data_IF_249539828015
#
_entry.id   IF_249539828015
#
_cell.length_a   1.000
_cell.length_b   1.000
_cell.length_c   1.000
_cell.angle_alpha   90.00
_cell.angle_beta   90.00
_cell.angle_gamma   90.00
#
_symmetry.space_group_name_H-M   'P 1'
#
loop_
_entity.id
_entity.type
_entity.pdbx_description
1 polymer ?
#
# COMPACT_ATOMS: atom_id res chain seq x y z
N UNK A 1 13.61 -19.01 -7.25
CA UNK A 1 13.06 -19.00 -8.51
C UNK A 1 11.73 -19.04 -8.74
N UNK A 2 10.58 -20.01 -8.13
CA UNK A 2 8.95 -19.93 -8.05
C UNK A 2 8.17 -18.41 -7.56
N UNK A 3 8.87 -17.60 -6.57
CA UNK A 3 8.64 -16.93 -6.36
C UNK A 3 8.42 -15.57 -6.90
N UNK A 4 10.07 -15.71 -8.02
CA UNK A 4 10.09 -14.50 -9.12
C UNK A 4 9.14 -15.04 -9.97
N UNK A 5 9.10 -15.87 -10.28
CA UNK A 5 7.96 -16.78 -11.69
C UNK A 5 6.59 -16.38 -11.24
N UNK A 6 6.01 -16.39 -10.35
CA UNK A 6 4.50 -16.06 -9.60
C UNK A 6 4.91 -14.51 -9.69
N UNK A 7 5.83 -13.64 -9.34
CA UNK A 7 5.49 -12.36 -8.75
C UNK A 7 5.57 -11.72 -10.51
N UNK A 8 6.46 -12.53 -11.84
CA UNK A 8 6.32 -11.96 -13.00
C UNK A 8 5.06 -12.40 -14.11
N UNK A 9 4.29 -13.60 -13.80
CA UNK A 9 3.41 -13.57 -13.79
C UNK A 9 2.14 -12.70 -14.01
N UNK A 10 2.11 -12.36 -12.52
CA UNK A 10 1.43 -11.66 -11.62
C UNK A 10 1.54 -9.88 -12.10
N UNK A 11 2.54 -9.97 -12.19
CA UNK A 11 2.74 -8.50 -13.24
C UNK A 11 2.35 -8.31 -14.63
N UNK A 12 2.13 -9.75 -15.69
CA UNK A 12 1.29 -9.32 -16.60
C UNK A 12 -0.41 -9.47 -16.38
N UNK A 13 -0.66 -9.83 -15.39
CA UNK A 13 -1.98 -9.96 -14.73
C UNK A 13 -2.61 -8.90 -14.90
N UNK A 14 -1.12 -7.80 -14.45
CA UNK A 14 -1.84 -6.16 -14.21
C UNK A 14 -1.07 -5.02 -15.34
N UNK A 15 -1.38 -6.02 -16.36
CA UNK A 15 -0.88 -5.39 -17.44
C UNK A 15 0.36 -4.77 -17.47
N UNK A 16 1.50 -5.21 -17.57
CA UNK A 16 2.96 -5.20 -17.13
C UNK A 16 4.08 -5.55 -18.10
N UNK A 17 4.52 -5.35 -19.26
CA UNK A 17 4.96 -5.63 -20.14
C UNK A 17 6.17 -6.18 -19.78
N UNK A 18 6.93 -6.81 -20.89
CA UNK A 18 7.98 -7.65 -20.62
C UNK A 18 9.11 -6.31 -20.78
N UNK A 19 10.29 -6.29 -19.65
CA UNK A 19 11.16 -5.14 -19.70
C UNK A 19 12.11 -4.94 -21.36
N UNK A 20 12.12 -3.61 -21.67
CA UNK A 20 13.26 -3.41 -22.98
C UNK A 20 14.98 -3.30 -22.29
N UNK A 21 15.04 -2.96 -22.66
CA UNK A 21 16.59 -2.92 -23.08
C UNK A 21 16.96 -1.37 -22.07
N UNK A 22 16.23 -0.34 -22.33
CA UNK A 22 15.96 1.06 -22.23
C UNK A 22 15.70 0.80 -20.79
N UNK A 23 14.66 -0.05 -19.69
CA UNK A 23 14.78 -0.22 -18.41
C UNK A 23 15.70 -0.89 -17.39
N UNK A 24 15.38 -0.04 -16.01
CA UNK A 24 16.16 -0.51 -15.32
C UNK A 24 15.78 -0.70 -13.56
N UNK A 25 16.08 -1.84 -13.11
CA UNK A 25 16.32 -1.98 -11.55
C UNK A 25 17.14 -1.66 -10.86
N UNK A 26 18.50 -1.43 -11.16
CA UNK A 26 19.29 -0.99 -10.20
C UNK A 26 20.35 -2.33 -9.81
N UNK A 27 19.66 -3.53 -10.63
CA UNK A 27 20.23 -5.02 -10.50
C UNK A 27 20.43 -5.89 -11.67
N UNK A 28 20.96 -6.84 -11.62
CA UNK A 28 21.53 -7.83 -13.23
C UNK A 28 20.27 -7.94 -13.63
N UNK A 29 19.14 -8.19 -13.18
CA UNK A 29 17.95 -8.44 -14.02
C UNK A 29 16.71 -7.99 -13.02
N UNK A 30 15.85 -7.61 -13.88
CA UNK A 30 14.31 -7.65 -13.22
C UNK A 30 13.24 -8.24 -12.91
N UNK A 31 12.10 -8.15 -12.42
CA UNK A 31 10.97 -9.38 -12.17
C UNK A 31 10.31 -9.24 -14.06
N UNK A 32 10.63 -8.52 -14.75
CA UNK A 32 9.70 -8.37 -15.93
C UNK A 32 10.87 -8.93 -17.26
N UNK A 33 11.88 -9.31 -16.21
CA UNK A 33 12.70 -9.31 -17.67
C UNK A 33 12.35 -10.30 -18.96
N UNK A 34 12.73 -9.93 -19.91
CA UNK A 34 12.19 -11.17 -21.47
C UNK A 34 13.07 -12.63 -21.14
N UNK A 35 13.84 -12.22 -20.70
CA UNK A 35 14.88 -13.78 -20.08
C UNK A 35 15.11 -14.36 -18.74
N UNK A 36 15.21 -15.09 -19.00
CA UNK A 36 15.73 -16.03 -17.57
C UNK A 36 16.71 -15.92 -17.02
N UNK A 37 16.79 -15.05 -15.94
CA UNK A 37 18.37 -15.00 -15.18
C UNK A 37 18.73 -15.76 -14.50
N UNK A 38 20.18 -16.36 -14.54
CA UNK A 38 20.82 -17.43 -13.34
C UNK A 38 20.22 -17.17 -11.69
N UNK A 39 19.55 -15.51 -11.50
CA UNK A 39 19.43 -15.48 -9.75
C UNK A 39 17.91 -14.91 -10.18
N UNK A 40 17.31 -14.90 -8.87
CA UNK A 40 15.93 -14.81 -8.91
C UNK A 40 15.63 -13.25 -9.18
N UNK A 41 15.41 -12.64 -9.70
CA UNK A 41 15.01 -11.00 -9.69
C UNK A 41 14.29 -10.46 -8.68
N UNK A 42 14.43 -9.68 -7.92
CA UNK A 42 13.48 -8.94 -6.51
C UNK A 42 12.95 -7.43 -6.83
N UNK A 43 13.11 -6.78 -7.99
CA UNK A 43 12.66 -5.58 -8.20
C UNK A 43 12.24 -5.11 -9.25
N UNK A 44 10.93 -5.01 -9.68
CA UNK A 44 10.39 -4.25 -10.62
C UNK A 44 11.45 -3.16 -11.36
N UNK A 45 11.61 -3.25 -12.43
CA UNK A 45 12.05 -2.13 -13.78
C UNK A 45 11.19 -0.65 -13.47
N UNK A 46 11.66 0.28 -13.67
CA UNK A 46 11.11 1.71 -14.14
C UNK A 46 10.10 1.72 -14.72
N UNK A 47 10.03 0.97 -15.96
CA UNK A 47 9.13 0.46 -16.86
C UNK A 47 8.13 0.43 -16.39
N UNK A 48 8.43 -1.13 -15.76
CA UNK A 48 7.51 -1.88 -15.32
C UNK A 48 6.67 -0.70 -14.03
N UNK A 49 6.84 -0.02 -13.23
CA UNK A 49 6.26 0.97 -12.55
C UNK A 49 5.53 1.76 -12.87
N UNK A 50 6.00 2.20 -14.19
CA UNK A 50 5.57 3.72 -14.78
C UNK A 50 4.27 2.93 -15.40
N UNK A 51 4.60 1.82 -15.99
CA UNK A 51 3.50 1.13 -16.69
C UNK A 51 2.09 1.13 -16.15
N UNK A 52 2.51 0.07 -15.16
CA UNK A 52 1.26 -0.29 -14.25
C UNK A 52 0.96 1.22 -13.06
N UNK A 53 1.80 2.31 -12.75
CA UNK A 53 0.93 3.56 -12.40
C UNK A 53 0.25 4.42 -13.62
N UNK A 54 0.71 4.16 -14.51
CA UNK A 54 -0.53 4.74 -15.70
C UNK A 54 -1.96 3.65 -15.67
N UNK A 55 -1.43 3.01 -16.01
CA UNK A 55 -2.52 1.91 -15.90
C UNK A 55 -4.01 1.73 -14.69
N UNK A 56 -3.11 1.74 -13.45
CA UNK A 56 -4.05 1.67 -12.28
C UNK A 56 -4.86 3.24 -12.58
N UNK A 57 -3.85 3.99 -13.47
CA UNK A 57 -4.80 5.64 -13.15
C UNK A 57 -6.20 5.48 -14.19
N UNK A 58 -5.54 4.71 -15.00
CA UNK A 58 -6.46 5.18 -16.40
C UNK A 58 -7.20 3.80 -16.56
N UNK A 59 -7.32 2.43 -16.04
CA UNK A 59 -7.79 1.28 -16.54
C UNK A 59 -8.36 0.22 -15.41
N UNK A 60 -7.50 0.43 -13.80
CA UNK A 60 -7.69 -0.36 -12.78
C UNK A 60 -8.30 0.12 -11.61
N UNK A 61 -9.14 1.57 -12.10
CA UNK A 61 -9.46 2.18 -11.17
C UNK A 61 -10.49 1.23 -10.03
N UNK A 62 -10.90 0.10 -10.50
CA UNK A 62 -11.23 -1.26 -9.38
C UNK A 62 -10.04 -1.72 -7.99
N UNK A 63 -8.71 -1.68 -8.70
CA UNK A 63 -8.07 -1.97 -7.92
C UNK A 63 -7.78 -1.03 -6.86
N UNK A 64 -7.90 0.38 -6.67
CA UNK A 64 -8.57 1.54 -5.97
C UNK A 64 -9.26 1.33 -4.90
N UNK A 65 -10.16 0.65 -4.88
CA UNK A 65 -11.13 -0.05 -4.20
C UNK A 65 -11.12 -0.96 -2.52
N UNK A 66 -10.41 -0.46 -1.70
CA UNK A 66 -10.05 -1.35 -0.62
C UNK A 66 -11.18 -1.62 0.07
N UNK A 67 -10.88 -3.08 0.00
CA UNK A 67 -12.04 -3.63 0.73
C UNK A 67 -12.39 -3.12 2.17
N UNK A 68 -13.59 -3.25 2.91
CA UNK A 68 -13.80 -2.67 4.29
C UNK A 68 -13.39 -4.08 5.05
N UNK A 69 -12.42 -3.91 6.35
CA UNK A 69 -12.38 -4.52 7.48
C UNK A 69 -13.35 -5.80 7.66
N UNK A 70 -14.44 -5.95 7.42
CA UNK A 70 -15.54 -6.27 7.16
C UNK A 70 -15.97 -7.45 6.72
N UNK A 71 -15.07 -7.14 5.27
CA UNK A 71 -15.09 -8.01 4.21
C UNK A 71 -13.73 -9.11 3.57
N UNK A 72 -13.27 -8.94 5.24
CA UNK A 72 -12.15 -10.05 5.23
C UNK A 72 -12.51 -11.10 5.68
N UNK A 73 -12.98 -12.15 4.88
CA UNK A 73 -13.51 -13.95 5.07
C UNK A 73 -12.24 -14.51 6.38
N UNK A 74 -11.26 -14.29 6.43
CA UNK A 74 -10.16 -14.47 6.81
C UNK A 74 -10.16 -14.53 8.47
N UNK A 75 -10.04 -15.36 9.17
CA UNK A 75 -9.52 -15.16 10.74
C UNK A 75 -9.11 -13.71 10.87
N UNK A 76 -8.77 -12.87 11.56
CA UNK A 76 -8.29 -11.99 11.93
C UNK A 76 -6.95 -12.29 12.54
N UNK A 77 -5.58 -11.51 12.05
CA UNK A 77 -4.25 -12.30 12.12
C UNK A 77 -3.05 -10.97 12.23
N UNK A 78 -2.67 -10.48 13.72
CA UNK A 78 -1.85 -10.15 13.96
C UNK A 78 -0.69 -9.65 13.17
N UNK A 79 -0.44 -8.80 12.54
CA UNK A 79 1.14 -8.95 12.35
C UNK A 79 1.65 -9.23 10.33
N UNK A 80 -0.08 -9.25 9.67
CA UNK A 80 -0.03 -9.47 8.29
C UNK A 80 0.13 -8.31 7.43
N UNK A 81 0.22 -7.04 8.10
CA UNK A 81 0.01 -5.65 7.53
C UNK A 81 -1.00 -4.82 7.23
N UNK A 82 -1.99 -5.73 7.45
CA UNK A 82 -3.46 -5.27 6.82
C UNK A 82 -3.99 -4.98 8.16
N UNK A 83 -4.94 -4.18 8.92
CA UNK A 83 -5.42 -4.09 10.79
C UNK A 83 -6.69 -4.58 10.23
N UNK A 84 -7.27 -5.64 10.48
CA UNK A 84 -8.44 -6.40 11.14
C UNK A 84 -9.82 -5.88 11.90
N UNK A 85 -10.49 -6.47 11.53
CA UNK A 85 -11.27 -5.94 13.14
C UNK A 85 -10.96 -6.83 14.30
N UNK A 86 -10.94 -5.90 15.17
CA UNK A 86 -10.64 -6.41 16.70
C UNK A 86 -9.34 -5.47 16.75
N UNK A 87 -8.60 -5.01 15.66
CA UNK A 87 -7.19 -4.57 15.65
C UNK A 87 -7.08 -2.79 15.55
N UNK A 88 -6.09 -2.08 15.61
CA UNK A 88 -6.38 -1.07 15.77
C UNK A 88 -5.47 -0.28 14.80
N UNK A 89 -4.44 -1.08 13.93
CA UNK A 89 -2.90 -0.90 13.54
C UNK A 89 -2.45 -2.24 13.29
N UNK A 90 -1.70 -2.43 12.04
CA UNK A 90 -1.15 -3.47 11.91
C UNK A 90 0.62 -3.32 10.84
N UNK A 91 1.30 -3.35 11.48
CA UNK A 91 2.68 -2.63 11.12
C UNK A 91 3.32 -3.96 10.48
N UNK A 92 2.68 -4.94 10.61
CA UNK A 92 3.64 -6.88 10.06
C UNK A 92 4.47 -7.00 11.53
N UNK A 93 4.72 -8.12 11.56
CA UNK A 93 5.32 -8.93 12.89
C UNK A 93 6.54 -8.09 13.21
N UNK A 94 6.68 -8.23 14.95
CA UNK A 94 7.47 -7.45 15.73
C UNK A 94 8.73 -7.33 15.20
N UNK A 95 9.73 -8.30 14.44
CA UNK A 95 10.74 -7.98 13.91
C UNK A 95 10.72 -6.88 12.90
N UNK A 96 9.97 -6.27 12.35
CA UNK A 96 10.06 -5.21 11.08
C UNK A 96 8.68 -4.31 11.15
N UNK A 97 8.11 -4.55 11.79
CA UNK A 97 7.61 -3.09 12.63
C UNK A 97 8.49 -2.26 12.97
N UNK A 98 8.48 -0.84 12.12
CA UNK A 98 9.08 0.58 12.60
C UNK A 98 7.98 1.72 13.13
N UNK A 99 6.52 1.07 13.02
CA UNK A 99 5.83 1.99 13.49
C UNK A 99 5.34 2.47 15.12
N UNK A 100 6.35 3.77 15.78
CA UNK A 100 5.91 3.65 17.21
C UNK A 100 4.73 3.61 17.67
N UNK A 101 3.82 3.80 17.08
CA UNK A 101 2.30 3.64 17.15
C UNK A 101 1.27 3.05 17.27
N UNK A 102 2.41 1.83 16.74
CA UNK A 102 1.75 0.09 16.61
C UNK A 102 2.19 -0.75 17.79
N UNK A 103 1.80 -1.46 18.69
CA UNK A 103 1.89 -2.49 19.03
C UNK A 103 1.97 -3.70 18.53
N UNK A 104 3.02 -3.89 17.56
CA UNK A 104 3.18 -5.11 16.28
C UNK A 104 2.95 -6.89 17.55
N UNK A 105 3.28 -6.97 18.58
CA UNK A 105 2.45 -7.70 19.33
C UNK A 105 1.16 -7.90 19.71
N UNK A 106 0.39 -6.75 19.65
CA UNK A 106 -0.89 -7.09 19.91
C UNK A 106 -1.94 -6.17 18.77
N UNK A 107 -1.74 -5.40 17.77
CA UNK A 107 -1.75 -5.09 17.12
C UNK A 107 -2.88 -4.08 17.82
N UNK A 108 -2.66 -2.70 18.97
CA UNK A 108 -2.85 -1.95 19.09
C UNK A 108 -2.58 -0.78 19.47
N UNK A 109 -3.05 0.39 19.39
CA UNK A 109 -2.28 1.40 19.57
C UNK A 109 -1.32 1.83 20.96
N UNK A 110 -0.04 2.10 20.85
CA UNK A 110 0.60 2.20 21.96
C UNK A 110 0.07 3.38 22.41
N UNK A 111 0.52 3.57 24.46
CA UNK A 111 -0.02 4.37 25.10
C UNK A 111 0.15 5.52 24.34
N UNK A 112 -1.16 6.09 24.67
CA UNK A 112 -1.08 7.68 24.35
C UNK A 112 -1.10 8.41 22.51
N UNK A 113 -0.98 7.12 21.25
CA UNK A 113 -1.28 6.97 20.57
C UNK A 113 -2.89 7.25 20.18
N UNK A 114 -3.02 8.03 19.01
CA UNK A 114 -4.60 7.92 18.64
C UNK A 114 -5.33 7.74 17.42
N UNK A 115 -3.75 7.87 16.65
CA UNK A 115 -4.00 6.73 15.44
C UNK A 115 -2.41 5.70 15.00
N UNK A 116 -2.43 5.15 14.06
CA UNK A 116 -0.87 4.29 13.59
C UNK A 116 -0.74 4.70 12.13
N UNK A 117 -2.02 5.24 11.24
CA UNK A 117 -2.14 5.01 10.09
C UNK A 117 -3.16 6.23 9.45
N UNK A 118 -2.88 6.16 8.26
CA UNK A 118 -3.68 7.38 7.44
C UNK A 118 -3.31 8.52 7.21
N UNK A 119 -3.85 9.20 6.23
CA UNK A 119 -3.30 10.50 5.74
C UNK A 119 -3.83 12.05 6.63
N UNK A 120 -4.59 11.26 7.64
CA UNK A 120 -4.69 12.22 8.70
C UNK A 120 -4.25 11.81 10.13
N UNK A 121 -3.14 10.97 9.83
CA UNK A 121 -2.19 10.82 11.25
C UNK A 121 -0.75 11.27 11.30
N UNK A 122 -0.25 11.77 12.07
CA UNK A 122 0.64 12.59 11.87
C UNK A 122 1.40 12.57 13.55
N UNK A 123 2.72 12.17 13.73
CA UNK A 123 3.32 11.80 15.11
C UNK A 123 2.19 10.90 16.01
N UNK A 124 1.62 9.99 15.45
CA UNK A 124 0.39 9.36 16.13
C UNK A 124 -1.02 9.88 17.04
N UNK A 125 -0.69 10.99 16.00
CA UNK A 125 -2.02 12.06 16.83
C UNK A 125 -3.01 12.12 15.50
N UNK A 126 -4.34 12.74 15.84
CA UNK A 126 -5.26 13.28 14.33
C UNK A 126 -4.65 14.41 14.19
N UNK A 127 -4.33 14.72 13.11
CA UNK A 127 -4.55 15.84 12.53
C UNK A 127 -5.46 16.96 12.44
N UNK A 128 -5.26 18.14 12.64
CA UNK A 128 -6.46 19.34 13.11
C UNK A 128 -7.26 19.34 12.07
N UNK A 129 -8.76 18.98 12.19
CA UNK A 129 -10.17 19.43 11.57
C UNK A 129 -10.15 20.79 10.12
N UNK A 130 -10.29 19.95 9.21
CA UNK A 130 -10.35 21.10 7.88
C UNK A 130 -9.21 20.85 7.27
N UNK A 131 -7.94 20.65 7.72
CA UNK A 131 -6.85 20.32 7.35
C UNK A 131 -6.98 18.96 5.71
N UNK A 132 -6.27 20.04 4.91
CA UNK A 132 -6.81 19.36 3.13
C UNK A 132 -5.41 18.12 3.54
N UNK A 133 -5.98 16.87 3.29
CA UNK A 133 -5.48 15.78 3.32
C UNK A 133 -5.82 14.33 1.71
N UNK A 134 -6.32 15.11 0.75
CA UNK A 134 -6.70 14.95 -0.46
C UNK A 134 -6.91 16.08 -1.13
N UNK A 135 -6.21 16.31 -2.25
CA UNK A 135 -6.62 17.46 -2.87
C UNK A 135 -7.89 17.03 -4.24
N UNK A 136 -8.54 17.88 -4.39
CA UNK A 136 -9.74 17.82 -5.23
C UNK A 136 -8.96 17.69 -6.87
N UNK A 137 -9.66 16.73 -7.38
CA UNK A 137 -9.44 17.44 -9.31
C UNK A 137 -10.42 17.70 -9.71
N UNK A 138 -10.41 18.66 -10.71
CA UNK A 138 -11.16 19.49 -11.35
C UNK A 138 -12.34 20.40 -10.33
N UNK A 139 -13.29 20.32 -10.74
CA UNK A 139 -14.04 20.93 -9.87
C UNK A 139 -14.57 20.21 -8.16
N UNK A 140 -14.14 19.19 -8.27
CA UNK A 140 -14.37 18.46 -7.24
C UNK A 140 -13.68 18.80 -5.68
N UNK A 141 -14.23 18.68 -4.71
CA UNK A 141 -13.69 19.49 -3.75
C UNK A 141 -12.78 18.68 -2.57
N UNK A 142 -11.53 19.38 -2.16
CA UNK A 142 -10.68 18.67 -1.33
C UNK A 142 -11.13 18.02 -0.27
N UNK A 143 -10.69 16.78 0.19
CA UNK A 143 -10.78 15.88 1.02
C UNK A 143 -10.76 16.84 2.12
N UNK A 144 -10.91 16.79 3.31
CA UNK A 144 -10.29 16.99 5.13
C UNK A 144 -10.12 16.09 6.01
N UNK A 145 -9.44 16.34 6.69
CA UNK A 145 -9.26 15.64 7.83
C UNK A 145 -10.74 16.59 8.58
N UNK A 146 -11.30 15.41 9.83
CA UNK A 146 -11.77 15.39 10.82
C UNK A 146 -11.72 15.87 12.20
N UNK A 147 -10.58 15.59 12.45
CA UNK A 147 -9.78 15.94 14.11
C UNK A 147 -10.06 14.89 14.51
N UNK A 148 -10.61 13.75 14.07
CA UNK A 148 -11.23 12.80 15.18
C UNK A 148 -10.85 11.38 14.39
N UNK A 149 -10.05 10.90 13.65
CA UNK A 149 -9.62 9.93 12.68
C UNK A 149 -8.35 9.97 12.38
N UNK A 150 -7.67 9.33 12.28
CA UNK A 150 -6.31 8.88 11.21
C UNK A 150 -6.90 8.81 9.55
N UNK A 151 -8.15 8.54 9.24
CA UNK A 151 -8.61 8.60 8.15
C UNK A 151 -8.66 9.67 7.43
N UNK A 152 -8.60 10.03 5.79
CA UNK A 152 -8.89 10.98 4.87
C UNK A 152 -10.33 10.53 4.59
N UNK A 153 -11.45 10.86 5.08
CA UNK A 153 -13.09 11.05 4.63
C UNK A 153 -12.72 11.41 3.28
N UNK A 154 -13.62 11.02 2.28
CA UNK A 154 -14.28 11.17 0.87
C UNK A 154 -15.40 12.22 1.07
N UNK A 155 -15.14 13.88 0.95
CA UNK A 155 -16.34 14.89 0.86
C UNK A 155 -16.94 13.61 -0.05
N UNK A 156 -18.74 14.08 0.46
CA UNK A 156 -19.91 13.93 -0.58
C UNK A 156 -20.59 15.06 -0.24
#
# INVERSE_FOLDING_TARGET
>A
FVANRMAHELGHNLGIDNDRDSCSCGANSCIMSATVSNEPSSRFSDCSLNQYSSDLINYYGCLLNEPLRTDIVSPPFCGNYYPEVGEDCDCGPPANCQNPCCDAATCKLTTGSQCAEGLCCDQCKFIKARQICRKGRGDNPDDRCTGQSGDCPRNS
#
